data_IF_497093877293
#
_entry.id   IF_497093877293
#
_cell.length_a   1.000
_cell.length_b   1.000
_cell.length_c   1.000
_cell.angle_alpha   90.00
_cell.angle_beta   90.00
_cell.angle_gamma   90.00
#
_symmetry.space_group_name_H-M   'P 1'
#
loop_
_entity.id
_entity.type
_entity.pdbx_description
1 polymer ?
#
# COMPACT_ATOMS: atom_id res chain seq x y z
N UNK A 1 -16.26 4.57 -24.99
CA UNK A 1 -17.15 4.04 -23.43
C UNK A 1 -18.18 5.00 -22.78
N UNK A 2 -19.33 4.18 -22.27
CA UNK A 2 -20.18 5.14 -21.19
C UNK A 2 -19.71 6.03 -20.31
N UNK A 3 -19.34 7.18 -20.15
CA UNK A 3 -18.98 8.55 -19.73
C UNK A 3 -19.17 7.81 -18.03
N UNK A 4 -18.33 8.26 -17.44
CA UNK A 4 -18.30 8.04 -15.75
C UNK A 4 -19.02 8.33 -15.11
N UNK A 5 -19.96 7.80 -14.41
CA UNK A 5 -20.97 8.81 -13.67
C UNK A 5 -20.79 9.15 -12.19
N UNK A 6 -21.07 10.27 -11.80
CA UNK A 6 -20.60 10.53 -9.75
C UNK A 6 -21.60 10.21 -9.20
N UNK A 7 -21.11 9.78 -7.97
CA UNK A 7 -21.49 8.51 -7.10
C UNK A 7 -22.77 9.66 -7.02
N UNK A 8 -23.47 8.85 -6.38
CA UNK A 8 -25.07 9.02 -5.40
C UNK A 8 -24.87 8.96 -3.97
N UNK A 9 -24.72 10.14 -3.79
CA UNK A 9 -24.86 10.75 -2.11
C UNK A 9 -26.37 10.88 -1.51
N UNK A 10 -26.30 10.86 -0.27
CA UNK A 10 -27.60 11.49 0.46
C UNK A 10 -27.24 13.01 0.70
N UNK A 11 -28.46 13.42 1.14
CA UNK A 11 -28.17 15.07 1.49
C UNK A 11 -27.39 15.19 2.70
N UNK A 12 -26.40 15.89 2.64
CA UNK A 12 -26.57 16.80 4.09
C UNK A 12 -24.63 15.70 4.77
N UNK A 13 -24.26 15.45 3.60
CA UNK A 13 -22.83 14.99 3.76
C UNK A 13 -21.72 15.69 3.73
N UNK A 14 -22.12 17.30 3.44
CA UNK A 14 -20.89 17.87 3.45
C UNK A 14 -19.75 17.92 2.02
N UNK A 15 -19.96 16.55 1.56
CA UNK A 15 -19.25 16.33 0.33
C UNK A 15 -19.65 17.51 -0.96
N UNK A 16 -18.57 17.93 -1.38
CA UNK A 16 -19.05 18.88 -2.41
C UNK A 16 -18.30 17.96 -3.89
N UNK A 17 -19.64 17.62 -4.57
CA UNK A 17 -19.20 16.93 -5.96
C UNK A 17 -18.40 17.60 -6.82
N UNK A 18 -17.57 16.79 -8.02
CA UNK A 18 -16.88 17.44 -8.48
C UNK A 18 -17.78 17.32 -9.92
N UNK A 19 -17.61 18.22 -10.79
CA UNK A 19 -18.32 18.49 -11.99
C UNK A 19 -17.91 17.10 -13.01
N UNK A 20 -18.86 16.47 -13.54
CA UNK A 20 -18.78 15.15 -14.23
C UNK A 20 -17.35 15.12 -15.03
N UNK A 21 -16.38 14.08 -15.20
CA UNK A 21 -15.35 14.33 -15.91
C UNK A 21 -15.58 14.49 -17.59
N UNK A 22 -14.56 14.71 -18.26
CA UNK A 22 -14.53 14.59 -19.66
C UNK A 22 -14.51 13.26 -19.98
N UNK A 23 -14.83 13.06 -21.43
CA UNK A 23 -14.35 11.49 -22.09
C UNK A 23 -13.52 11.67 -23.23
N UNK A 24 -12.37 11.68 -23.42
CA UNK A 24 -11.49 10.72 -21.78
C UNK A 24 -11.75 12.05 -20.70
N UNK A 25 -11.20 11.15 -19.29
CA UNK A 25 -10.97 12.20 -18.22
C UNK A 25 -9.35 13.04 -18.38
N UNK A 26 -9.74 14.31 -18.23
CA UNK A 26 -8.56 14.76 -17.75
C UNK A 26 -8.11 14.34 -16.82
N UNK A 27 -6.29 15.23 -16.85
CA UNK A 27 -5.64 14.97 -15.22
C UNK A 27 -6.41 15.54 -13.99
N UNK A 28 -7.40 16.68 -14.42
CA UNK A 28 -7.90 17.64 -13.46
C UNK A 28 -8.86 17.36 -13.09
N UNK A 29 -9.84 16.16 -13.69
CA UNK A 29 -10.76 14.92 -13.00
C UNK A 29 -10.24 14.11 -12.50
N UNK A 30 -9.20 13.39 -12.71
CA UNK A 30 -8.32 12.59 -11.24
C UNK A 30 -7.90 13.13 -10.16
N UNK A 31 -7.43 14.50 -10.04
CA UNK A 31 -6.72 15.35 -9.17
C UNK A 31 -8.08 15.54 -8.16
N UNK A 32 -9.60 15.80 -8.86
CA UNK A 32 -10.74 16.56 -7.88
C UNK A 32 -11.58 14.96 -7.75
N UNK A 33 -11.25 13.94 -8.05
CA UNK A 33 -11.86 12.80 -7.76
C UNK A 33 -10.85 12.10 -6.49
N UNK A 34 -9.75 12.66 -6.66
CA UNK A 34 -8.84 12.07 -5.74
C UNK A 34 -9.28 13.23 -4.41
N UNK A 35 -9.33 14.44 -4.22
CA UNK A 35 -9.74 15.24 -3.54
C UNK A 35 -11.43 14.90 -2.90
N UNK A 36 -12.04 14.13 -3.83
CA UNK A 36 -13.37 13.76 -3.25
C UNK A 36 -13.21 12.70 -1.98
N UNK A 37 -12.39 12.09 -2.48
CA UNK A 37 -12.02 10.42 -1.98
C UNK A 37 -11.96 10.68 -0.79
N UNK A 38 -10.41 12.02 -0.49
CA UNK A 38 -9.89 12.38 0.28
C UNK A 38 -11.32 12.77 1.52
N UNK A 39 -12.07 13.61 1.26
CA UNK A 39 -13.40 14.55 1.89
C UNK A 39 -14.15 13.70 2.54
N UNK A 40 -14.04 12.12 1.58
CA UNK A 40 -15.39 10.95 1.84
C UNK A 40 -14.44 10.60 3.14
N UNK A 41 -13.62 10.15 2.96
CA UNK A 41 -12.18 9.53 4.34
C UNK A 41 -12.65 10.50 5.44
N UNK A 42 -12.71 11.68 5.35
CA UNK A 42 -12.47 12.72 6.88
C UNK A 42 -14.45 12.31 6.96
N UNK A 43 -15.50 12.69 6.20
CA UNK A 43 -16.74 12.50 6.84
C UNK A 43 -17.09 11.04 7.20
N UNK A 44 -16.31 10.00 6.72
CA UNK A 44 -16.45 8.70 6.85
C UNK A 44 -16.14 8.77 8.39
N UNK A 45 -15.36 9.02 8.60
CA UNK A 45 -14.38 8.89 10.42
C UNK A 45 -15.41 9.91 10.86
N UNK A 46 -16.20 10.32 10.66
CA UNK A 46 -17.33 11.40 11.53
C UNK A 46 -18.88 11.17 11.36
N UNK A 47 -18.89 9.78 11.20
CA UNK A 47 -19.86 8.74 10.77
C UNK A 47 -21.40 9.99 9.92
N UNK A 48 -20.76 10.54 9.12
CA UNK A 48 -21.74 11.40 8.46
C UNK A 48 -22.18 10.64 6.72
N UNK A 49 -21.41 9.86 6.34
CA UNK A 49 -21.31 9.39 5.13
C UNK A 49 -21.52 7.94 5.53
N UNK A 50 -22.39 6.50 4.77
CA UNK A 50 -22.73 5.58 5.16
C UNK A 50 -21.37 4.47 4.41
N UNK A 51 -21.32 3.35 4.96
CA UNK A 51 -20.05 2.36 4.23
C UNK A 51 -20.64 2.53 2.80
N UNK A 52 -21.63 2.36 2.14
CA UNK A 52 -22.26 2.28 1.37
C UNK A 52 -21.58 3.45 -0.15
N UNK A 53 -21.92 5.03 0.77
CA UNK A 53 -21.70 5.88 -0.01
C UNK A 53 -19.80 6.11 -0.09
N UNK A 54 -19.09 5.95 1.30
CA UNK A 54 -17.41 5.55 0.63
C UNK A 54 -17.18 4.70 -0.40
N UNK A 55 -17.94 3.51 -0.11
CA UNK A 55 -17.65 2.51 -1.28
C UNK A 55 -17.86 3.14 -2.68
N UNK A 56 -19.21 3.72 -2.88
CA UNK A 56 -19.46 4.49 -4.42
C UNK A 56 -18.45 5.65 -4.82
N UNK A 57 -17.73 6.30 -3.78
CA UNK A 57 -16.91 7.45 -3.72
C UNK A 57 -15.50 6.76 -4.49
N UNK A 58 -14.82 5.98 -3.48
CA UNK A 58 -14.12 5.14 -3.56
C UNK A 58 -13.79 4.08 -5.10
N UNK A 59 -15.04 3.43 -5.69
CA UNK A 59 -15.38 2.91 -6.98
C UNK A 59 -15.29 4.15 -8.45
N UNK A 60 -15.90 5.53 -7.67
CA UNK A 60 -15.64 6.58 -8.60
C UNK A 60 -14.36 7.10 -8.92
N UNK A 61 -13.39 6.96 -7.94
CA UNK A 61 -12.29 7.76 -7.78
C UNK A 61 -11.14 6.81 -8.55
N UNK A 62 -11.60 5.15 -8.37
CA UNK A 62 -10.61 4.41 -9.37
C UNK A 62 -11.07 4.34 -10.57
N UNK A 63 -12.52 4.23 -11.11
CA UNK A 63 -12.67 4.61 -12.40
C UNK A 63 -12.38 5.62 -13.29
N UNK A 64 -11.72 6.96 -12.63
CA UNK A 64 -11.68 7.79 -13.33
C UNK A 64 -10.20 7.80 -12.99
N UNK A 65 -9.25 7.45 -12.62
CA UNK A 65 -7.85 7.02 -12.28
C UNK A 65 -7.47 6.09 -13.63
N UNK A 66 -8.36 5.05 -13.76
CA UNK A 66 -8.15 3.57 -14.16
C UNK A 66 -8.38 4.77 -16.09
N UNK A 67 -9.19 5.18 -16.01
CA UNK A 67 -9.32 5.85 -17.67
C UNK A 67 -8.48 6.64 -18.00
N UNK A 68 -8.05 7.26 -16.79
CA UNK A 68 -6.40 8.13 -17.11
C UNK A 68 -5.39 7.68 -17.57
N UNK A 69 -4.99 6.89 -16.95
CA UNK A 69 -4.02 5.70 -16.47
C UNK A 69 -3.52 4.89 -17.97
N UNK A 70 -4.79 4.36 -18.67
CA UNK A 70 -5.28 3.41 -19.59
C UNK A 70 -4.48 2.19 -19.41
N UNK A 71 -5.04 1.15 -19.91
CA UNK A 71 -4.16 -0.16 -19.56
C UNK A 71 -3.00 -0.08 -20.73
N UNK A 72 -1.68 0.09 -19.74
CA UNK A 72 -0.89 0.55 -20.77
C UNK A 72 -0.70 -0.93 -21.64
N UNK A 73 -0.62 -0.46 -22.86
CA UNK A 73 -0.62 -1.07 -24.35
C UNK A 73 0.36 -2.50 -24.43
N UNK A 74 1.62 -2.21 -23.59
CA UNK A 74 2.69 -3.40 -23.84
C UNK A 74 1.74 -4.02 -22.51
N UNK A 75 1.04 -3.82 -21.36
CA UNK A 75 0.57 -5.45 -20.10
C UNK A 75 -0.38 -5.92 -20.98
N UNK A 76 -1.29 -5.28 -21.58
CA UNK A 76 -2.29 -6.49 -22.55
C UNK A 76 -1.23 -7.35 -23.44
N UNK A 77 -0.08 -7.13 -24.01
CA UNK A 77 1.01 -7.55 -24.81
C UNK A 77 1.69 -8.40 -23.75
N UNK A 78 2.08 -7.99 -22.84
CA UNK A 78 3.13 -9.09 -22.75
C UNK A 78 2.23 -9.84 -21.57
N UNK A 79 1.41 -9.75 -20.88
CA UNK A 79 0.28 -11.09 -20.55
C UNK A 79 -0.22 -11.78 -21.07
N UNK A 80 -0.74 -11.67 -22.74
CA UNK A 80 -1.29 -12.10 -23.68
C UNK A 80 0.60 -13.30 -24.02
N UNK A 81 1.70 -12.61 -24.29
CA UNK A 81 3.15 -13.20 -25.17
C UNK A 81 3.08 -14.13 -23.77
N UNK A 82 3.08 -13.32 -22.45
CA UNK A 82 3.35 -14.58 -21.36
C UNK A 82 2.58 -15.68 -21.40
N UNK A 83 1.19 -15.64 -21.09
CA UNK A 83 0.59 -16.89 -21.20
C UNK A 83 1.11 -17.77 -22.25
N UNK A 84 1.26 -17.09 -23.88
CA UNK A 84 1.12 -18.26 -24.95
C UNK A 84 3.14 -19.01 -24.43
N UNK A 85 3.43 -17.70 -24.04
CA UNK A 85 4.90 -18.35 -24.20
C UNK A 85 5.23 -19.25 -22.65
N UNK A 86 4.26 -19.76 -21.50
CA UNK A 86 3.84 -20.32 -20.86
C UNK A 86 3.16 -21.83 -20.68
N UNK A 87 1.91 -21.42 -21.92
CA UNK A 87 0.66 -22.88 -22.07
C UNK A 87 1.16 -23.12 -23.60
N UNK A 88 1.94 -22.98 -24.22
CA UNK A 88 2.31 -23.35 -25.67
C UNK A 88 3.62 -24.30 -25.59
N UNK A 89 4.57 -24.46 -24.81
CA UNK A 89 5.79 -25.04 -24.98
C UNK A 89 6.28 -26.03 -24.32
N UNK A 90 5.66 -27.46 -23.78
CA UNK A 90 6.45 -28.90 -23.25
C UNK A 90 6.65 -28.80 -21.93
N UNK A 91 6.87 -29.78 -21.36
CA UNK A 91 6.68 -30.41 -20.02
C UNK A 91 8.20 -29.66 -19.43
N UNK A 92 8.96 -29.34 -19.87
CA UNK A 92 9.98 -28.36 -19.28
C UNK A 92 9.93 -26.83 -18.41
N UNK A 93 8.46 -26.59 -19.02
CA UNK A 93 8.14 -25.39 -18.29
C UNK A 93 8.13 -24.23 -16.62
N UNK A 94 8.19 -25.35 -15.78
CA UNK A 94 7.85 -24.87 -14.78
C UNK A 94 9.10 -23.85 -13.58
N UNK A 95 10.01 -23.82 -14.55
CA UNK A 95 11.39 -23.49 -14.32
C UNK A 95 11.34 -22.18 -14.77
N UNK A 96 10.49 -21.79 -15.98
CA UNK A 96 10.85 -20.29 -16.48
C UNK A 96 9.42 -19.70 -15.62
N UNK A 97 8.58 -20.52 -15.38
CA UNK A 97 6.94 -19.38 -14.91
C UNK A 97 7.93 -18.83 -13.39
N UNK A 98 8.40 -19.50 -12.68
CA UNK A 98 8.82 -19.59 -11.19
C UNK A 98 10.03 -17.93 -11.45
N UNK A 99 10.33 -18.16 -12.56
CA UNK A 99 11.56 -17.46 -13.06
C UNK A 99 10.71 -15.75 -13.56
N UNK A 100 9.58 -15.77 -14.02
CA UNK A 100 9.00 -14.32 -14.31
C UNK A 100 8.04 -14.03 -13.33
N UNK A 101 7.90 -15.00 -12.00
CA UNK A 101 7.35 -14.63 -11.13
C UNK A 101 7.98 -14.18 -9.75
N UNK A 102 9.39 -14.52 -10.15
CA UNK A 102 10.38 -13.36 -8.98
C UNK A 102 10.39 -12.17 -8.98
N UNK A 103 10.15 -11.52 -10.22
CA UNK A 103 10.46 -9.83 -10.25
C UNK A 103 8.84 -9.37 -10.16
N UNK A 104 8.01 -10.06 -10.15
CA UNK A 104 6.58 -9.54 -10.17
C UNK A 104 6.04 -10.02 -8.48
N UNK A 105 6.37 -10.66 -7.79
CA UNK A 105 6.36 -10.94 -6.34
C UNK A 105 7.54 -9.89 -5.35
N UNK A 106 8.70 -9.55 -6.35
CA UNK A 106 9.17 -8.50 -5.62
C UNK A 106 8.76 -6.93 -5.63
N UNK A 107 8.16 -6.61 -7.11
CA UNK A 107 8.03 -5.57 -7.16
C UNK A 107 6.35 -5.23 -5.93
N UNK A 108 5.17 -6.16 -6.27
CA UNK A 108 4.32 -6.51 -4.84
C UNK A 108 4.55 -5.94 -3.77
N UNK A 109 5.75 -6.90 -2.88
CA UNK A 109 6.34 -6.88 -2.19
C UNK A 109 7.03 -5.45 -1.57
N UNK A 110 7.56 -4.76 -2.75
CA UNK A 110 8.27 -3.54 -2.43
C UNK A 110 7.15 -2.53 -2.22
N UNK A 111 6.08 -2.54 -3.13
CA UNK A 111 4.59 -1.78 -3.14
C UNK A 111 3.65 -1.64 -1.65
N UNK A 112 3.39 -3.29 -1.26
CA UNK A 112 3.25 -3.64 -0.05
C UNK A 112 3.76 -2.63 1.27
N UNK A 113 4.85 -2.88 1.32
CA UNK A 113 5.78 -2.30 2.33
C UNK A 113 5.89 -0.80 2.19
N UNK A 114 6.14 -0.11 0.95
CA UNK A 114 5.42 1.08 0.29
C UNK A 114 4.31 1.85 1.02
N UNK A 115 3.55 0.90 1.01
CA UNK A 115 2.17 1.13 1.62
C UNK A 115 1.65 1.75 2.86
N UNK A 116 2.24 0.21 3.76
CA UNK A 116 2.23 0.10 5.14
C UNK A 116 2.90 1.03 5.86
N UNK A 117 4.73 1.71 5.24
CA UNK A 117 5.31 2.61 5.85
C UNK A 117 4.14 3.92 5.50
N UNK A 118 3.87 4.43 4.52
CA UNK A 118 2.92 5.26 4.04
C UNK A 118 1.85 5.41 4.96
N UNK A 119 0.91 4.39 5.20
CA UNK A 119 -0.19 3.95 6.04
C UNK A 119 0.50 4.73 7.89
N UNK A 120 1.52 4.13 8.10
CA UNK A 120 2.20 3.90 9.22
C UNK A 120 2.69 5.60 9.67
N UNK A 121 3.18 6.91 8.45
CA UNK A 121 3.69 7.64 8.90
C UNK A 121 2.28 9.02 8.65
N UNK A 122 1.28 8.12 7.68
CA UNK A 122 -0.14 8.95 8.39
C UNK A 122 -0.92 9.12 9.74
N UNK A 123 -0.59 7.95 10.22
CA UNK A 123 -1.27 7.64 11.03
C UNK A 123 -0.54 7.84 12.61
N UNK A 124 0.84 7.71 12.88
CA UNK A 124 2.07 8.03 14.23
C UNK A 124 1.77 9.12 14.23
N UNK A 125 1.43 10.15 13.56
CA UNK A 125 1.21 11.68 13.47
C UNK A 125 -0.18 11.91 14.95
N UNK A 126 -0.84 11.25 14.22
CA UNK A 126 -2.59 11.27 15.10
C UNK A 126 -2.41 10.77 16.13
N UNK A 127 -1.29 9.92 16.77
CA UNK A 127 -1.16 9.05 17.81
C UNK A 127 -3.29 7.84 18.30
N UNK A 128 -3.46 8.01 17.09
CA UNK A 128 -4.69 7.31 17.39
C UNK A 128 -5.09 5.95 15.80
N UNK A 129 -3.99 5.93 15.17
CA UNK A 129 -4.47 4.48 14.56
C UNK A 129 -3.62 3.68 14.51
N UNK A 130 -3.97 2.04 14.38
CA UNK A 130 -3.08 1.12 14.22
C UNK A 130 -1.99 1.15 13.61
N UNK A 131 -0.59 0.67 13.66
CA UNK A 131 -0.27 0.70 12.95
C UNK A 131 0.05 -0.79 11.50
N UNK A 132 -0.20 -0.10 10.45
CA UNK A 132 0.55 -2.09 9.42
C UNK A 132 1.66 -2.80 9.67
N UNK A 133 1.94 -3.96 9.90
CA UNK A 133 2.67 -4.34 9.10
C UNK A 133 3.60 -4.53 8.65
N UNK A 134 4.83 -4.02 8.89
CA UNK A 134 5.87 -3.53 7.04
C UNK A 134 6.51 -5.13 7.52
N UNK A 135 6.21 -5.48 5.96
CA UNK A 135 7.10 -6.61 5.70
C UNK A 135 8.85 -6.45 5.70
N UNK A 136 9.54 -7.68 5.09
CA UNK A 136 11.10 -7.20 5.71
C UNK A 136 11.62 -7.17 4.18
N UNK A 137 12.69 -6.48 4.28
CA UNK A 137 13.27 -6.19 2.66
C UNK A 137 13.45 -7.21 1.63
N UNK A 138 13.57 -8.07 1.86
CA UNK A 138 12.77 -9.42 1.12
C UNK A 138 11.27 -9.67 0.52
N UNK A 139 10.29 -8.68 1.30
CA UNK A 139 8.99 -8.81 1.68
C UNK A 139 8.24 -9.89 2.43
N UNK A 140 9.33 -10.75 3.06
CA UNK A 140 8.76 -11.53 4.24
C UNK A 140 7.80 -10.76 5.29
N UNK A 141 6.50 -11.75 5.71
CA UNK A 141 5.88 -11.09 6.64
C UNK A 141 6.74 -11.82 8.13
N UNK A 142 7.20 -10.29 9.00
CA UNK A 142 7.85 -10.65 10.07
C UNK A 142 7.03 -11.65 11.01
N UNK A 143 5.82 -11.80 10.74
CA UNK A 143 4.99 -12.31 11.91
C UNK A 143 4.51 -13.83 11.76
N UNK A 144 5.26 -14.55 10.49
CA UNK A 144 4.66 -15.66 10.13
C UNK A 144 6.02 -16.20 10.03
N UNK A 145 6.09 -17.49 9.68
CA UNK A 145 7.18 -18.58 9.26
C UNK A 145 7.84 -17.87 7.82
N UNK A 146 9.06 -17.46 8.58
CA UNK A 146 10.11 -18.55 9.36
C UNK A 146 10.25 -17.51 10.71
N UNK A 147 9.79 -16.50 10.65
CA UNK A 147 10.54 -15.56 11.58
C UNK A 147 9.43 -15.39 13.38
N UNK A 148 8.23 -15.44 12.49
CA UNK A 148 7.41 -15.75 14.00
C UNK A 148 7.53 -14.69 15.07
N UNK A 149 7.98 -13.20 14.81
CA UNK A 149 8.00 -12.14 14.98
C UNK A 149 6.95 -11.45 15.88
N UNK A 150 6.75 -11.01 17.16
CA UNK A 150 5.56 -9.77 17.30
C UNK A 150 5.35 -8.75 16.51
N UNK A 151 4.02 -8.64 16.49
CA UNK A 151 3.33 -7.86 15.38
C UNK A 151 3.58 -5.83 16.05
N UNK A 152 4.04 -5.48 15.23
CA UNK A 152 4.55 -3.99 15.51
C UNK A 152 3.39 -3.58 15.19
N UNK A 153 2.15 -3.73 15.89
CA UNK A 153 1.09 -2.56 15.57
C UNK A 153 0.80 -1.85 16.34
N UNK A 154 1.49 -0.60 17.26
CA UNK A 154 2.13 0.39 18.37
C UNK A 154 3.07 0.42 18.60
N UNK A 155 3.47 1.52 19.17
CA UNK A 155 4.56 2.39 19.69
C UNK A 155 4.68 1.63 20.27
N UNK A 156 4.12 1.01 21.64
CA UNK A 156 3.95 0.10 22.55
C UNK A 156 4.45 -1.35 22.43
N UNK A 157 4.26 -1.69 21.27
CA UNK A 157 4.57 -2.92 21.03
C UNK A 157 6.36 -3.12 20.61
N UNK A 158 6.03 -2.05 19.82
CA UNK A 158 7.85 -1.24 19.77
C UNK A 158 8.98 -1.50 20.72
N UNK A 159 8.22 -0.91 22.06
CA UNK A 159 9.03 -0.55 23.22
C UNK A 159 8.59 -2.09 23.78
N UNK A 160 7.73 -3.15 23.78
CA UNK A 160 8.17 -4.18 24.24
C UNK A 160 9.00 -5.25 23.84
N UNK A 161 9.39 -5.02 22.83
CA UNK A 161 10.16 -6.00 21.99
C UNK A 161 11.60 -6.50 22.84
N UNK A 162 11.74 -7.60 23.02
CA UNK A 162 13.19 -8.10 23.86
C UNK A 162 14.16 -7.84 23.24
N UNK A 163 15.44 -7.97 23.84
CA UNK A 163 16.73 -7.63 22.59
C UNK A 163 16.99 -8.51 21.69
N UNK A 164 16.19 -9.83 21.65
CA UNK A 164 16.65 -10.79 20.74
C UNK A 164 15.39 -10.35 19.35
N UNK A 165 14.16 -9.78 19.57
CA UNK A 165 13.71 -9.68 18.83
C UNK A 165 13.96 -7.95 18.18
N UNK A 166 14.30 -7.45 19.00
CA UNK A 166 14.40 -6.11 18.36
C UNK A 166 15.53 -6.43 17.41
N UNK A 167 16.75 -7.37 17.52
CA UNK A 167 17.98 -7.20 16.49
C UNK A 167 17.62 -8.60 15.80
N UNK A 168 16.33 -9.19 15.68
CA UNK A 168 15.81 -9.74 14.53
C UNK A 168 14.95 -8.96 13.52
N UNK A 169 14.11 -7.98 14.41
CA UNK A 169 13.56 -6.71 13.04
C UNK A 169 14.60 -5.52 12.58
N UNK A 170 15.35 -5.80 13.41
CA UNK A 170 16.34 -4.62 12.64
C UNK A 170 17.43 -5.31 11.61
N UNK A 171 17.43 -6.26 11.91
CA UNK A 171 18.57 -7.31 10.71
C UNK A 171 17.43 -7.50 9.05
N UNK A 172 16.28 -8.06 9.76
CA UNK A 172 14.93 -8.15 8.56
C UNK A 172 14.50 -7.03 8.10
N UNK A 173 14.84 -5.57 8.45
CA UNK A 173 14.51 -4.43 7.39
C UNK A 173 15.99 -3.76 7.15
N UNK A 174 17.27 -3.55 7.55
CA UNK A 174 18.56 -3.45 6.94
C UNK A 174 19.98 -3.98 7.15
N UNK A 175 19.92 -4.32 8.42
CA UNK A 175 21.05 -5.36 9.17
C UNK A 175 22.18 -4.32 8.73
N UNK A 176 22.18 -2.86 8.40
CA UNK A 176 23.68 -2.27 8.09
C UNK A 176 24.19 -1.26 8.77
N UNK A 177 23.78 -0.67 9.76
CA UNK A 177 24.14 -0.15 10.89
C UNK A 177 25.85 -1.04 11.12
N UNK A 178 26.43 -0.27 12.03
CA UNK A 178 28.19 -1.19 12.68
C UNK A 178 27.74 -2.23 13.49
N UNK A 179 28.81 -3.04 13.85
CA UNK A 179 28.97 -4.04 14.10
C UNK A 179 28.55 -3.87 15.82
N UNK A 180 28.72 -2.99 16.77
CA UNK A 180 28.32 -2.29 17.72
C UNK A 180 27.22 -1.95 18.11
N UNK A 181 26.11 -2.83 17.98
CA UNK A 181 24.60 -1.60 18.21
C UNK A 181 23.91 -1.79 20.18
N UNK A 182 23.65 -1.19 20.14
CA UNK A 182 22.87 -1.04 21.54
C UNK A 182 21.48 -0.99 20.61
N UNK A 183 20.55 -1.96 22.07
CA UNK A 183 19.17 -1.93 21.43
C UNK A 183 18.56 -0.47 21.32
N UNK A 184 18.90 0.11 21.95
CA UNK A 184 17.71 1.82 21.78
C UNK A 184 18.19 2.02 20.50
N UNK A 185 19.86 1.88 20.01
CA UNK A 185 19.49 2.45 18.44
C UNK A 185 19.00 1.23 17.40
N UNK A 186 18.97 0.16 17.45
CA UNK A 186 18.33 -0.47 16.92
C UNK A 186 16.68 -0.32 16.80
N UNK A 187 16.25 -0.26 17.88
CA UNK A 187 14.90 0.41 18.41
C UNK A 187 14.29 1.43 17.35
N UNK A 188 15.62 2.67 17.98
CA UNK A 188 15.05 3.87 17.12
C UNK A 188 15.55 3.66 15.29
N UNK A 189 16.20 2.55 14.56
CA UNK A 189 16.09 2.34 13.38
C UNK A 189 14.90 1.37 13.51
N UNK A 190 14.35 0.70 13.63
CA UNK A 190 13.15 0.27 13.31
C UNK A 190 11.77 1.11 13.46
N UNK A 191 11.87 2.22 14.36
CA UNK A 191 11.11 3.24 14.33
C UNK A 191 10.97 4.13 12.78
N UNK A 192 12.25 4.07 12.47
CA UNK A 192 11.92 4.79 11.11
C UNK A 192 11.89 4.13 10.02
N UNK A 193 11.89 2.79 9.97
CA UNK A 193 11.86 1.66 9.29
C UNK A 193 10.24 1.70 8.92
N UNK A 194 9.46 1.77 9.79
CA UNK A 194 8.32 1.77 9.69
C UNK A 194 7.35 2.74 9.78
N UNK A 195 7.84 3.75 9.48
CA UNK A 195 7.62 5.69 9.03
C UNK A 195 6.79 6.12 10.22
N UNK A 196 7.11 5.79 11.38
CA UNK A 196 6.61 6.43 12.65
C UNK A 196 7.48 7.85 12.49
N UNK A 197 8.80 8.26 12.68
CA UNK A 197 10.02 9.05 13.00
C UNK A 197 9.98 9.84 11.65
N UNK A 198 9.72 10.36 11.33
CA UNK A 198 10.62 11.21 9.94
C UNK A 198 12.03 11.53 9.98
N UNK A 199 12.23 10.82 9.01
CA UNK A 199 14.11 11.36 8.95
C UNK A 199 13.94 13.03 9.40
N UNK A 200 14.77 13.19 9.93
CA UNK A 200 15.73 14.34 9.96
C UNK A 200 16.43 14.83 9.56
N UNK A 201 16.24 14.99 7.91
CA UNK A 201 17.64 15.05 6.79
C UNK A 201 17.87 15.93 6.93
#
# INVERSE_FOLDING_TARGET
MPGIALPVLNDGTGLVLPVAPSDPPSERNVARAALLHSQAINQYGRDRISDGEMARVAVYNHNVVESVAGKPAWLEEEISNGISRTFGAQPGEAMNLERLLAPIKTSLAAIQRSNAIMHNFLFSSSGMGTLEIVPFKDGEDPTKEPHFLPALTSLQSVNDLSDAEVRAYYDGYDGTLPLVRTTEACRAAILVKLGVVGRQD
#
